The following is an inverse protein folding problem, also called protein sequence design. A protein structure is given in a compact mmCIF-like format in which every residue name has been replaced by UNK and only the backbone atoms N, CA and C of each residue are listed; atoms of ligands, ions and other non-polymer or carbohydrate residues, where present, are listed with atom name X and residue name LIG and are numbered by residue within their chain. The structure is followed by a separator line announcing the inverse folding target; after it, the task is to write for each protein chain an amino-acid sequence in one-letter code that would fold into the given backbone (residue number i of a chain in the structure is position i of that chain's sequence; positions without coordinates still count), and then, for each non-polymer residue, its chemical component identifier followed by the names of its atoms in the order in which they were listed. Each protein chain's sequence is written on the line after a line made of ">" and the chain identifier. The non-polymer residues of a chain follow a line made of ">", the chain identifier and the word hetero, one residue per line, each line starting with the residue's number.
data_IF_332814203998
#
_entry.id   IF_332814203998
#
_cell.length_a   1.000
_cell.length_b   1.000
_cell.length_c   1.000
_cell.angle_alpha   90.00
_cell.angle_beta   90.00
_cell.angle_gamma   90.00
#
_symmetry.space_group_name_H-M   'P 1'
#
loop_
_entity.id
_entity.type
_entity.pdbx_description
1 polymer ?
#
# COMPACT_ATOMS: atom_id res chain seq x y z
N UNK A 1 -51.59 3.69 74.14
CA UNK A 1 -50.62 3.30 73.85
C UNK A 1 -50.51 2.68 72.59
N UNK A 2 -49.53 3.11 71.81
CA UNK A 2 -49.93 2.93 70.23
C UNK A 2 -48.45 2.72 70.06
N UNK A 3 -47.80 1.64 69.48
CA UNK A 3 -46.58 1.28 69.09
C UNK A 3 -46.51 1.23 67.59
N UNK A 4 -45.83 2.17 67.37
CA UNK A 4 -44.94 2.45 66.05
C UNK A 4 -44.23 1.69 65.43
N UNK A 5 -43.92 0.70 64.52
CA UNK A 5 -43.12 -0.15 63.80
C UNK A 5 -42.52 0.58 62.81
N UNK A 6 -41.68 0.74 62.49
CA UNK A 6 -40.90 1.71 61.38
C UNK A 6 -40.05 0.11 61.00
N UNK A 7 -40.37 0.06 59.53
CA UNK A 7 -40.21 -0.93 58.41
C UNK A 7 -39.08 -0.42 57.88
N UNK A 8 -37.96 -1.05 57.75
CA UNK A 8 -36.44 -0.17 57.25
C UNK A 8 -36.20 -0.99 55.92
N UNK A 9 -36.86 0.13 54.99
CA UNK A 9 -36.27 -1.01 53.69
C UNK A 9 -35.19 -1.04 53.22
N UNK A 10 -34.15 -2.36 53.42
CA UNK A 10 -32.73 -1.91 52.27
C UNK A 10 -33.07 -1.92 50.85
N UNK A 11 -32.75 -0.91 50.62
CA UNK A 11 -32.65 -0.41 48.78
C UNK A 11 -31.03 -1.18 48.67
N UNK A 12 -30.76 -2.49 48.20
CA UNK A 12 -30.18 -3.26 47.56
C UNK A 12 -29.81 -2.83 46.59
N UNK A 13 -28.73 -1.42 46.28
CA UNK A 13 -28.38 -1.15 44.71
C UNK A 13 -27.05 -2.44 44.30
N UNK A 14 -27.86 -3.20 43.55
CA UNK A 14 -27.04 -3.73 42.81
C UNK A 14 -26.48 -2.97 41.63
N UNK A 15 -25.03 -2.94 42.24
CA UNK A 15 -23.87 -1.92 40.95
C UNK A 15 -23.94 -3.21 40.08
N UNK A 16 -24.16 -3.30 39.11
CA UNK A 16 -24.07 -4.26 37.99
C UNK A 16 -22.67 -3.44 37.17
N UNK A 17 -21.49 -3.51 38.26
CA UNK A 17 -20.59 -3.13 36.78
C UNK A 17 -20.23 -4.09 35.50
N UNK A 18 -20.95 -3.64 34.45
CA UNK A 18 -20.31 -4.52 33.37
C UNK A 18 -19.21 -4.01 32.75
N UNK A 19 -18.55 -5.07 33.52
CA UNK A 19 -17.07 -5.64 32.52
C UNK A 19 -16.91 -5.27 31.22
N UNK A 20 -16.43 -4.22 30.54
CA UNK A 20 -16.52 -4.65 29.40
C UNK A 20 -15.58 -5.31 29.09
N UNK A 21 -15.63 -6.66 28.26
CA UNK A 21 -15.18 -7.62 27.87
C UNK A 21 -14.05 -6.43 26.84
N UNK A 22 -12.59 -6.51 26.90
CA UNK A 22 -11.63 -6.07 26.15
C UNK A 22 -11.57 -7.36 24.69
N UNK A 23 -12.61 -7.24 23.70
CA UNK A 23 -12.67 -8.34 22.64
C UNK A 23 -11.71 -7.66 21.65
N UNK A 24 -10.49 -8.52 22.10
CA UNK A 24 -9.60 -7.83 21.10
C UNK A 24 -10.14 -7.80 19.70
N UNK A 25 -9.51 -6.78 18.59
CA UNK A 25 -10.17 -6.25 17.55
C UNK A 25 -10.37 -8.04 16.26
N UNK A 26 -11.48 -8.38 15.69
CA UNK A 26 -11.08 -9.13 14.98
C UNK A 26 -10.55 -8.18 13.37
N UNK A 27 -9.39 -8.80 13.54
CA UNK A 27 -8.29 -8.45 12.13
C UNK A 27 -9.12 -9.24 10.64
N UNK A 28 -9.04 -8.61 9.43
CA UNK A 28 -8.93 -9.20 8.26
C UNK A 28 -8.04 -10.14 8.33
N UNK A 29 -8.55 -11.50 7.44
CA UNK A 29 -7.35 -11.97 7.47
C UNK A 29 -7.04 -12.38 5.43
N UNK A 30 -6.06 -12.35 5.17
CA UNK A 30 -5.90 -13.50 3.61
C UNK A 30 -7.47 -13.51 3.64
N UNK A 31 -7.98 -15.07 4.22
CA UNK A 31 -8.50 -16.14 3.76
C UNK A 31 -10.24 -15.02 3.95
N UNK A 32 -10.69 -14.10 4.33
CA UNK A 32 -11.60 -12.83 4.22
C UNK A 32 -11.58 -12.40 2.95
N UNK A 33 -10.03 -12.13 2.71
CA UNK A 33 -10.13 -11.05 1.57
C UNK A 33 -10.34 -12.26 0.02
N UNK A 34 -9.47 -13.27 0.34
CA UNK A 34 -9.57 -14.17 -1.25
C UNK A 34 -11.11 -15.03 -1.19
N UNK A 35 -11.87 -15.22 -0.08
CA UNK A 35 -13.10 -15.09 0.12
C UNK A 35 -14.27 -14.39 -0.70
N UNK A 36 -13.90 -13.02 -0.60
CA UNK A 36 -14.91 -12.29 -1.02
C UNK A 36 -15.28 -12.31 -2.52
N UNK A 37 -16.41 -12.21 -3.09
CA UNK A 37 -17.04 -12.63 -4.48
C UNK A 37 -15.81 -11.03 -5.43
N UNK A 38 -15.27 -11.34 -6.33
CA UNK A 38 -14.39 -10.86 -7.37
C UNK A 38 -15.80 -9.57 -7.98
N UNK A 39 -15.15 -8.70 -7.73
CA UNK A 39 -15.53 -7.48 -8.05
C UNK A 39 -15.86 -7.69 -9.78
N UNK A 40 -16.95 -6.69 -10.75
CA UNK A 40 -16.50 -7.00 -11.92
C UNK A 40 -15.31 -6.37 -12.74
N UNK A 41 -14.74 -7.16 -13.32
CA UNK A 41 -13.11 -6.77 -13.78
C UNK A 41 -12.77 -5.17 -14.48
N UNK A 42 -11.74 -5.14 -14.11
CA UNK A 42 -11.59 -3.73 -14.89
C UNK A 42 -11.07 -4.04 -16.64
N UNK A 43 -11.09 -3.16 -17.19
CA UNK A 43 -10.14 -3.12 -18.77
C UNK A 43 -8.92 -3.57 -18.22
N UNK A 44 -8.47 -5.12 -19.14
CA UNK A 44 -7.41 -5.22 -18.96
C UNK A 44 -6.44 -4.45 -20.21
N UNK A 45 -5.12 -3.62 -20.19
CA UNK A 45 -4.92 -3.58 -21.21
C UNK A 45 -3.27 -3.63 -20.56
N UNK A 46 -2.62 -4.23 -22.21
CA UNK A 46 -1.43 -4.24 -21.78
C UNK A 46 -0.10 -3.39 -21.97
N UNK A 47 0.53 -3.77 -21.45
CA UNK A 47 1.82 -1.94 -21.52
C UNK A 47 3.26 -2.89 -21.82
N UNK A 48 3.18 -4.17 -21.81
CA UNK A 48 4.57 -4.85 -22.58
C UNK A 48 4.12 -6.22 -23.65
N UNK A 49 5.14 -6.90 -23.73
CA UNK A 49 5.01 -8.30 -24.45
C UNK A 49 4.64 -9.14 -23.73
N UNK A 50 5.00 -8.99 -22.44
CA UNK A 50 4.88 -10.47 -21.55
C UNK A 50 3.39 -10.55 -21.02
N UNK A 51 2.89 -11.68 -20.44
CA UNK A 51 1.58 -11.88 -20.41
C UNK A 51 0.96 -11.40 -19.32
N UNK A 52 2.31 -11.05 -18.12
CA UNK A 52 2.63 -10.47 -16.50
C UNK A 52 2.53 -9.09 -16.82
N UNK A 53 2.66 -8.47 -17.89
CA UNK A 53 2.82 -7.28 -18.38
C UNK A 53 2.00 -6.41 -18.67
N UNK A 54 0.38 -6.51 -18.11
CA UNK A 54 -0.72 -5.72 -18.02
C UNK A 54 -0.95 -5.28 -16.75
N UNK A 55 -2.07 -3.94 -17.02
CA UNK A 55 -3.33 -3.71 -15.84
C UNK A 55 -4.41 -3.74 -15.98
N UNK A 56 -5.62 -3.57 -14.88
CA UNK A 56 -6.79 -3.31 -15.02
C UNK A 56 -7.03 -1.97 -14.87
N UNK A 57 -7.47 -1.18 -16.17
CA UNK A 57 -8.14 0.29 -15.68
C UNK A 57 -9.91 0.06 -15.43
N UNK A 58 -10.03 1.06 -14.42
CA UNK A 58 -11.14 1.02 -13.74
C UNK A 58 -11.75 2.82 -14.17
N UNK A 59 -12.63 3.51 -14.86
CA UNK A 59 -12.98 4.43 -14.78
C UNK A 59 -14.16 4.67 -13.76
N UNK A 60 -14.31 6.32 -13.34
CA UNK A 60 -15.78 6.32 -12.39
C UNK A 60 -16.21 6.75 -13.79
N UNK A 61 -17.90 6.78 -13.10
CA UNK A 61 -18.67 7.59 -13.75
C UNK A 61 -18.66 9.04 -13.96
N UNK A 62 -19.28 9.58 -15.66
CA UNK A 62 -18.83 10.93 -15.98
C UNK A 62 -17.92 10.91 -17.25
N UNK A 63 -17.20 12.15 -17.54
CA UNK A 63 -17.03 12.48 -18.29
C UNK A 63 -15.32 12.96 -17.94
N UNK A 64 -14.55 13.22 -16.49
CA UNK A 64 -13.49 13.16 -16.34
C UNK A 64 -12.77 14.45 -16.61
N UNK A 65 -11.31 14.76 -16.69
CA UNK A 65 -10.19 13.73 -16.82
C UNK A 65 -10.50 13.55 -15.20
N UNK A 66 -10.14 11.98 -14.96
CA UNK A 66 -10.05 11.81 -13.49
C UNK A 66 -8.62 11.86 -13.02
N UNK A 67 -8.61 11.58 -11.80
CA UNK A 67 -7.35 11.62 -10.75
C UNK A 67 -7.08 10.39 -10.92
N UNK A 68 -5.76 10.09 -11.24
CA UNK A 68 -5.53 8.32 -11.46
C UNK A 68 -4.75 7.73 -9.95
N UNK A 69 -5.40 7.08 -9.76
CA UNK A 69 -4.39 5.86 -8.20
C UNK A 69 -3.86 4.51 -9.20
N UNK A 70 -2.63 4.50 -9.37
CA UNK A 70 -1.65 3.45 -9.72
C UNK A 70 -1.39 2.37 -8.79
N UNK A 71 -2.23 1.30 -8.52
CA UNK A 71 -2.44 0.30 -7.44
C UNK A 71 -1.69 -0.88 -7.67
N UNK A 72 -1.16 -0.70 -6.72
CA UNK A 72 0.62 -1.68 -7.02
C UNK A 72 0.17 -3.03 -6.11
N UNK A 73 -0.22 -4.16 -6.08
CA UNK A 73 0.21 -5.51 -5.12
C UNK A 73 1.08 -5.91 -4.76
N UNK A 74 0.79 -6.49 -3.49
CA UNK A 74 1.98 -7.17 -2.26
C UNK A 74 2.01 -8.45 -2.56
N UNK A 75 2.06 -9.31 -1.73
CA UNK A 75 2.48 -10.66 -1.87
C UNK A 75 3.97 -11.17 -1.51
N UNK A 76 4.85 -10.52 -1.14
CA UNK A 76 5.78 -10.80 -0.57
C UNK A 76 7.08 -10.60 -2.05
N UNK A 77 6.43 -10.68 -3.18
CA UNK A 77 7.13 -10.17 -4.70
C UNK A 77 7.07 -11.72 -5.38
N UNK A 78 6.63 -12.99 -4.41
CA UNK A 78 6.24 -14.11 -5.11
C UNK A 78 5.15 -14.26 -6.51
N UNK A 79 5.47 -14.95 -7.18
CA UNK A 79 4.68 -15.43 -8.52
C UNK A 79 3.39 -15.92 -7.94
N UNK A 80 2.91 -16.60 -6.84
CA UNK A 80 1.85 -17.43 -5.86
C UNK A 80 0.79 -16.32 -5.48
N UNK A 81 0.74 -14.64 -5.69
CA UNK A 81 -0.34 -13.51 -5.67
C UNK A 81 -0.36 -12.62 -6.85
N UNK A 82 -1.19 -11.92 -6.82
CA UNK A 82 -1.46 -11.29 -7.99
C UNK A 82 -2.10 -10.56 -7.66
N UNK A 83 -2.63 -9.54 -8.60
CA UNK A 83 -3.45 -8.05 -8.51
C UNK A 83 -4.86 -8.57 -8.35
N UNK A 84 -5.37 -9.58 -8.17
CA UNK A 84 -6.92 -9.65 -8.13
C UNK A 84 -7.36 -9.49 -6.49
N UNK A 85 -6.46 -9.84 -5.56
CA UNK A 85 -6.29 -9.29 -3.71
C UNK A 85 -6.81 -7.76 -4.05
N UNK A 86 -5.97 -7.07 -4.78
CA UNK A 86 -6.40 -5.27 -4.80
C UNK A 86 -7.76 -4.85 -5.55
N UNK A 87 -8.57 -6.11 -6.42
CA UNK A 87 -9.72 -5.70 -6.86
C UNK A 87 -10.97 -4.91 -6.02
N UNK A 88 -10.49 -5.13 -5.23
CA UNK A 88 -12.19 -4.64 -4.23
C UNK A 88 -11.49 -3.23 -3.72
N UNK A 89 -10.48 -3.08 -3.78
CA UNK A 89 -9.69 -1.71 -3.27
C UNK A 89 -9.86 -0.42 -3.84
N UNK A 90 -9.41 -1.10 -5.30
CA UNK A 90 -9.30 -0.64 -7.43
C UNK A 90 -10.47 -0.51 -7.13
N UNK A 91 -12.04 -0.89 -6.50
CA UNK A 91 -13.59 -0.64 -7.28
C UNK A 91 -13.83 0.17 -6.45
N UNK A 92 -13.30 0.47 -5.12
CA UNK A 92 -13.59 1.44 -4.04
C UNK A 92 -13.42 2.53 -4.28
N UNK A 93 -12.04 2.78 -4.72
CA UNK A 93 -11.16 3.78 -5.47
C UNK A 93 -12.04 4.69 -6.67
N UNK A 94 -12.41 3.43 -7.26
CA UNK A 94 -13.39 4.17 -8.63
C UNK A 94 -14.84 4.43 -8.22
N UNK A 95 -15.24 4.14 -7.08
CA UNK A 95 -16.72 4.35 -6.45
C UNK A 95 -16.52 5.75 -6.03
N UNK A 96 -15.23 6.02 -5.86
CA UNK A 96 -14.77 7.24 -4.66
C UNK A 96 -14.08 8.70 -6.04
N UNK A 97 -14.45 8.44 -7.49
CA UNK A 97 -14.19 9.38 -7.90
C UNK A 97 -12.78 9.35 -8.82
N UNK A 98 -11.94 8.07 -8.61
CA UNK A 98 -10.43 8.04 -9.09
C UNK A 98 -10.44 6.91 -10.01
N UNK A 99 -9.71 6.72 -11.43
CA UNK A 99 -9.71 6.28 -11.81
C UNK A 99 -8.44 5.61 -11.88
N UNK A 100 -8.44 3.59 -11.81
CA UNK A 100 -7.56 2.89 -10.83
C UNK A 100 -6.80 2.19 -12.17
N UNK A 101 -5.77 2.74 -11.89
CA UNK A 101 -4.52 1.12 -12.75
C UNK A 101 -4.29 0.33 -11.70
N UNK A 102 -4.77 -0.98 -11.86
CA UNK A 102 -4.40 -2.04 -11.04
C UNK A 102 -3.01 -2.85 -11.98
N UNK A 103 -1.94 -2.73 -11.35
CA UNK A 103 -0.68 -3.04 -12.13
C UNK A 103 -0.65 -4.94 -11.76
N UNK A 104 -0.69 -5.46 -12.76
CA UNK A 104 0.12 -6.98 -12.63
C UNK A 104 1.88 -6.71 -12.90
N UNK A 105 2.89 -7.50 -12.45
CA UNK A 105 3.82 -7.03 -12.58
C UNK A 105 4.86 -9.03 -12.71
N UNK A 106 5.59 -8.83 -13.36
CA UNK A 106 6.71 -10.63 -13.09
C UNK A 106 6.89 -10.47 -11.90
N UNK A 107 7.26 -11.36 -11.19
CA UNK A 107 8.22 -11.59 -9.61
C UNK A 107 8.58 -12.29 -9.27
N UNK A 108 8.91 -12.76 -8.64
CA UNK A 108 10.07 -13.98 -8.21
C UNK A 108 9.19 -15.42 -7.98
N UNK A 109 9.63 -15.98 -9.11
CA UNK A 109 9.14 -16.69 -9.85
C UNK A 109 9.16 -17.33 -11.23
N UNK A 110 8.58 -16.09 -11.59
CA UNK A 110 8.40 -15.52 -12.99
C UNK A 110 9.57 -15.77 -13.55
N UNK A 111 9.33 -15.89 -14.97
CA UNK A 111 10.33 -15.77 -16.11
C UNK A 111 10.68 -14.48 -16.10
N UNK A 112 11.73 -13.81 -16.33
CA UNK A 112 12.26 -12.48 -15.71
C UNK A 112 11.59 -11.61 -14.79
N UNK A 113 10.94 -12.34 -13.59
CA UNK A 113 11.18 -11.54 -12.18
C UNK A 113 12.28 -11.41 -11.33
N UNK A 114 11.85 -10.44 -10.22
CA UNK A 114 13.07 -10.45 -9.55
C UNK A 114 13.37 -9.44 -10.21
N UNK A 115 14.94 -9.17 -9.70
CA UNK A 115 15.93 -8.37 -10.22
C UNK A 115 16.42 -8.23 -11.25
N UNK A 116 16.25 -7.42 -12.39
CA UNK A 116 15.97 -5.96 -12.57
C UNK A 116 14.50 -5.94 -12.27
N UNK A 117 13.76 -7.04 -12.95
CA UNK A 117 12.32 -7.25 -14.02
C UNK A 117 11.07 -7.00 -13.35
N UNK A 118 11.06 -7.22 -12.01
CA UNK A 118 9.83 -6.39 -11.25
C UNK A 118 9.63 -4.81 -11.05
N UNK A 119 11.13 -4.49 -10.72
CA UNK A 119 11.17 -3.16 -11.06
C UNK A 119 10.94 -1.95 -11.81
N UNK A 120 11.58 -3.05 -13.43
CA UNK A 120 11.23 -2.33 -14.70
C UNK A 120 9.79 -2.15 -15.03
N UNK A 121 9.09 -3.69 -14.95
CA UNK A 121 7.95 -3.85 -14.91
C UNK A 121 6.76 -2.75 -14.31
N UNK A 122 6.92 -2.28 -13.26
CA UNK A 122 6.35 -1.68 -12.23
C UNK A 122 6.06 -0.21 -12.66
N UNK A 123 7.71 -0.10 -13.11
CA UNK A 123 7.84 1.70 -13.88
C UNK A 123 7.28 1.52 -15.52
N UNK A 124 7.60 0.77 -16.09
CA UNK A 124 6.72 0.59 -17.51
C UNK A 124 5.47 0.97 -17.36
N UNK A 125 4.63 -0.05 -16.56
CA UNK A 125 3.28 0.19 -16.09
C UNK A 125 2.84 1.08 -15.76
N UNK A 126 3.23 2.40 -14.65
CA UNK A 126 3.18 3.42 -14.32
C UNK A 126 3.54 4.48 -15.83
N UNK A 127 4.60 4.08 -16.47
CA UNK A 127 4.57 5.10 -17.31
C UNK A 127 3.55 4.87 -18.88
N UNK A 128 3.31 4.19 -18.74
CA UNK A 128 2.02 3.70 -19.80
C UNK A 128 1.05 4.75 -19.49
N UNK A 129 0.73 4.93 -18.56
CA UNK A 129 -0.13 6.15 -18.15
C UNK A 129 -0.53 7.15 -19.06
N UNK A 130 1.15 8.08 -19.32
CA UNK A 130 1.25 8.94 -21.06
C UNK A 130 0.73 8.21 -22.38
N UNK A 131 0.99 7.19 -22.28
CA UNK A 131 -0.15 6.54 -23.54
C UNK A 131 -1.97 6.27 -23.52
N UNK A 132 -1.97 6.13 -22.71
CA UNK A 132 -3.26 5.60 -21.87
C UNK A 132 -4.40 6.97 -22.14
N UNK A 133 -3.57 7.80 -21.71
CA UNK A 133 -4.44 9.26 -21.19
C UNK A 133 -4.51 10.02 -22.71
N UNK A 134 -4.23 9.54 -23.81
CA UNK A 134 -4.50 9.55 -25.10
C UNK A 134 -5.35 8.93 -25.61
N UNK A 135 -6.14 8.11 -24.94
CA UNK A 135 -7.67 7.72 -25.03
C UNK A 135 -8.86 7.39 -23.99
N UNK A 136 -8.35 7.45 -23.07
CA UNK A 136 -8.73 7.70 -21.76
C UNK A 136 -8.64 8.70 -21.20
N UNK A 137 -9.95 9.28 -20.38
CA UNK A 137 -9.71 10.71 -19.44
C UNK A 137 -9.18 10.60 -18.41
N UNK A 138 -8.21 10.23 -18.37
CA UNK A 138 -6.96 10.81 -17.07
C UNK A 138 -6.13 11.86 -17.07
N UNK A 139 -6.25 12.75 -15.73
CA UNK A 139 -5.37 13.01 -15.63
C UNK A 139 -3.96 13.34 -15.18
N UNK A 140 -2.96 12.99 -15.71
CA UNK A 140 -1.96 12.65 -15.41
C UNK A 140 -1.00 13.72 -14.16
N UNK A 141 -1.43 14.88 -14.76
CA UNK A 141 -0.92 16.04 -13.30
C UNK A 141 -1.71 15.46 -12.09
N UNK A 142 -2.56 14.45 -11.68
CA UNK A 142 -3.26 13.94 -10.16
C UNK A 142 -3.18 12.43 -10.47
N UNK A 143 -1.60 12.18 -10.10
CA UNK A 143 -1.59 10.22 -10.57
C UNK A 143 -1.09 10.59 -9.07
N UNK A 144 -1.18 9.50 -8.32
CA UNK A 144 -1.08 9.13 -6.63
C UNK A 144 -0.62 7.84 -7.27
N UNK A 145 0.57 7.00 -6.33
CA UNK A 145 0.81 5.62 -6.94
C UNK A 145 0.51 4.92 -5.18
N UNK A 146 -0.15 3.87 -4.83
CA UNK A 146 -0.64 3.36 -3.85
C UNK A 146 -0.71 2.00 -4.02
N UNK A 147 -0.05 1.21 -2.63
CA UNK A 147 0.31 -0.06 -2.73
C UNK A 147 0.39 -0.36 -1.42
N UNK A 148 0.71 -2.04 -1.05
CA UNK A 148 -0.06 -2.97 -0.11
C UNK A 148 1.42 -3.76 0.08
N UNK A 149 2.19 -3.58 1.30
CA UNK A 149 3.05 -4.70 1.82
C UNK A 149 4.34 -4.51 0.86
N UNK A 150 4.59 -5.50 0.26
CA UNK A 150 5.48 -5.71 -0.96
C UNK A 150 5.09 -4.79 -2.09
N UNK A 151 3.85 -4.26 -2.35
CA UNK A 151 3.58 -3.16 -3.37
C UNK A 151 3.44 -1.92 -2.82
N UNK A 152 3.77 -1.78 -1.37
CA UNK A 152 3.80 -0.51 -0.56
C UNK A 152 5.32 -0.22 -0.65
N UNK A 153 6.34 -1.29 -0.89
CA UNK A 153 7.26 -1.23 -1.03
C UNK A 153 8.03 -0.52 -2.59
N UNK A 154 7.19 -1.06 -3.47
CA UNK A 154 7.17 -0.83 -4.87
C UNK A 154 6.80 0.97 -5.41
N UNK A 155 5.63 0.99 -4.99
CA UNK A 155 4.90 2.10 -4.66
C UNK A 155 5.90 3.24 -4.32
N UNK A 156 6.31 3.28 -3.05
CA UNK A 156 7.57 4.39 -2.67
C UNK A 156 8.44 4.51 -3.26
N UNK A 157 9.09 2.85 -4.05
CA UNK A 157 10.12 2.92 -5.03
C UNK A 157 9.74 3.96 -6.33
N UNK A 158 8.68 3.92 -6.90
CA UNK A 158 8.05 4.19 -7.76
C UNK A 158 8.27 6.60 -7.87
N UNK A 159 7.90 6.36 -6.52
CA UNK A 159 8.07 7.83 -6.75
C UNK A 159 9.33 8.27 -5.98
N UNK A 160 9.94 7.56 -5.94
CA UNK A 160 11.63 7.68 -6.00
C UNK A 160 12.75 7.69 -6.78
N UNK A 161 12.37 7.10 -7.81
CA UNK A 161 12.97 6.26 -9.19
C UNK A 161 13.49 7.67 -9.76
N UNK A 162 13.09 8.79 -9.86
CA UNK A 162 13.50 9.81 -10.39
C UNK A 162 14.89 10.48 -9.47
N UNK A 163 15.15 9.61 -8.41
CA UNK A 163 16.40 10.05 -7.34
C UNK A 163 17.53 9.12 -8.06
N UNK A 164 17.34 7.94 -8.99
CA UNK A 164 17.99 6.51 -9.60
C UNK A 164 19.43 7.79 -9.87
N UNK A 165 20.49 6.99 -9.88
CA UNK A 165 22.11 7.30 -10.58
C UNK A 165 21.90 6.89 -12.27
N UNK A 166 22.36 7.06 -13.15
CA UNK A 166 22.04 7.13 -15.00
C UNK A 166 22.64 5.75 -14.85
N UNK A 167 23.33 5.33 -14.19
CA UNK A 167 24.25 4.37 -14.49
C UNK A 167 23.41 2.73 -13.55
N UNK A 168 21.95 3.26 -13.25
CA UNK A 168 21.37 2.55 -12.50
C UNK A 168 20.52 1.67 -13.51
N UNK A 169 20.73 0.19 -13.56
CA UNK A 169 20.26 -0.69 -14.25
C UNK A 169 18.01 -0.60 -14.03
N UNK A 170 18.18 0.36 -13.14
CA UNK A 170 16.83 0.89 -12.92
C UNK A 170 16.23 2.42 -13.64
N UNK A 171 17.29 3.12 -14.18
CA UNK A 171 17.26 4.52 -14.39
C UNK A 171 16.34 4.55 -15.69
N UNK A 172 15.31 5.72 -15.86
CA UNK A 172 14.46 5.71 -17.04
C UNK A 172 14.59 7.10 -17.04
N UNK A 173 15.03 7.42 -18.12
CA UNK A 173 14.93 8.63 -18.59
C UNK A 173 13.19 9.49 -18.68
N UNK A 174 12.86 11.08 -18.22
CA UNK A 174 11.74 11.34 -17.48
C UNK A 174 10.68 9.91 -16.92
N UNK A 175 10.75 9.76 -16.03
CA UNK A 175 9.37 9.28 -15.58
C UNK A 175 8.27 9.64 -15.24
N UNK A 176 7.36 9.37 -15.58
CA UNK A 176 5.71 9.65 -15.22
C UNK A 176 5.93 10.62 -13.53
N UNK A 177 5.66 11.77 -13.42
CA UNK A 177 5.50 12.21 -12.58
C UNK A 177 4.38 11.96 -11.78
N UNK A 178 4.60 11.24 -10.42
CA UNK A 178 3.61 11.14 -9.57
C UNK A 178 3.69 12.81 -8.25
N UNK A 179 2.04 13.14 -7.75
CA UNK A 179 1.98 13.88 -6.88
C UNK A 179 2.29 13.55 -5.33
N UNK A 180 2.28 12.20 -5.44
CA UNK A 180 2.90 11.36 -4.04
C UNK A 180 2.82 10.39 -4.01
N UNK A 181 2.88 9.30 -2.87
CA UNK A 181 2.83 7.87 -2.37
C UNK A 181 1.72 7.67 -1.04
N UNK A 182 0.97 6.86 -1.45
CA UNK A 182 0.34 5.91 0.33
C UNK A 182 0.70 4.64 -0.14
N UNK A 183 1.79 4.39 1.22
CA UNK A 183 2.05 3.06 1.27
C UNK A 183 1.45 2.09 2.23
N UNK A 184 0.79 1.17 1.76
CA UNK A 184 -0.29 0.46 3.15
C UNK A 184 0.67 -1.05 3.43
N UNK A 185 1.12 -0.72 4.91
CA UNK A 185 1.88 -1.63 5.63
C UNK A 185 3.36 -1.82 4.91
N UNK A 186 3.94 -1.04 3.84
CA UNK A 186 4.83 -1.26 3.27
C UNK A 186 6.17 -1.61 3.77
N UNK A 187 7.08 -2.41 3.01
CA UNK A 187 8.19 -2.33 3.22
C UNK A 187 9.06 -1.30 2.54
N UNK A 188 9.98 -0.27 3.59
CA UNK A 188 10.18 0.80 3.23
C UNK A 188 11.74 0.85 3.04
N UNK A 189 12.40 0.09 3.94
CA UNK A 189 13.75 -0.12 4.12
C UNK A 189 14.03 -1.94 3.92
N UNK A 190 14.38 -1.73 2.70
CA UNK A 190 14.89 -3.30 1.88
C UNK A 190 15.91 -3.90 3.18
N UNK A 191 16.86 -3.38 3.12
CA UNK A 191 18.39 -3.58 4.27
C UNK A 191 18.13 -4.30 5.61
N UNK A 192 16.80 -3.50 6.08
CA UNK A 192 16.88 -3.79 7.63
C UNK A 192 15.79 -5.05 7.47
N UNK A 193 14.83 -5.18 6.43
CA UNK A 193 13.76 -6.53 6.35
C UNK A 193 14.83 -7.48 5.95
N UNK A 194 15.70 -7.63 5.18
CA UNK A 194 15.99 -8.33 4.29
C UNK A 194 16.95 -9.49 5.88
N UNK A 195 17.33 -8.63 6.67
CA UNK A 195 18.18 -9.39 7.68
C UNK A 195 17.66 -9.36 9.18
N UNK A 196 15.98 -9.24 8.72
CA UNK A 196 15.17 -9.84 10.35
C UNK A 196 14.65 -11.50 9.73
N UNK A 197 13.87 -11.88 11.04
CA UNK A 197 13.15 -12.83 10.60
C UNK A 197 12.01 -12.59 10.65
N UNK A 198 10.81 -13.35 9.74
CA UNK A 198 9.53 -13.10 9.27
C UNK A 198 9.09 -14.30 7.94
N UNK A 199 8.19 -14.20 7.49
CA UNK A 199 7.19 -14.83 6.46
C UNK A 199 7.88 -14.16 5.07
N UNK A 200 7.77 -12.74 4.61
CA UNK A 200 7.92 -12.27 3.91
C UNK A 200 9.86 -11.83 3.69
N UNK A 201 10.53 -11.78 4.85
CA UNK A 201 11.92 -11.49 4.88
C UNK A 201 12.58 -11.97 3.89
N UNK A 202 12.49 -13.36 3.86
CA UNK A 202 13.71 -14.27 3.00
C UNK A 202 12.93 -14.63 1.68
N UNK A 203 12.07 -13.59 1.15
CA UNK A 203 11.76 -13.42 -0.20
C UNK A 203 12.50 -11.91 -0.90
N UNK A 204 13.14 -11.02 0.11
CA UNK A 204 13.55 -9.93 -0.18
C UNK A 204 14.97 -10.68 -1.16
N UNK A 205 15.92 -11.00 -0.23
CA UNK A 205 16.85 -11.84 -1.23
C UNK A 205 17.00 -12.77 -2.41
N UNK A 206 15.92 -13.47 -2.78
CA UNK A 206 15.53 -13.76 -3.74
C UNK A 206 14.92 -12.58 -4.84
N UNK A 207 13.40 -11.23 -4.25
CA UNK A 207 13.75 -10.52 -4.89
C UNK A 207 15.23 -10.14 -5.71
N UNK A 208 16.23 -9.72 -5.05
CA UNK A 208 17.34 -8.94 -4.99
C UNK A 208 18.70 -9.39 -5.88
N UNK A 209 18.37 -10.85 -5.81
CA UNK A 209 19.63 -11.88 -5.96
C UNK A 209 20.73 -11.95 -5.57
N UNK A 210 19.85 -12.04 -3.82
CA UNK A 210 21.21 -11.69 -2.96
C UNK A 210 21.01 -11.01 -1.67
N UNK A 211 21.76 -11.27 -0.83
CA UNK A 211 21.74 -10.44 0.67
C UNK A 211 22.44 -9.00 0.28
N UNK A 212 22.10 -8.18 1.71
CA UNK A 212 22.46 -6.56 1.14
C UNK A 212 24.29 -6.89 0.81
N UNK A 213 24.71 -7.48 1.65
CA UNK A 213 26.61 -7.64 2.09
C UNK A 213 26.86 -7.83 0.62
N UNK A 214 25.96 -8.86 -0.21
CA UNK A 214 26.44 -9.43 -1.54
C UNK A 214 26.62 -8.78 -2.75
N UNK A 215 25.42 -7.91 -2.78
CA UNK A 215 24.44 -6.95 -4.19
C UNK A 215 24.14 -5.64 -3.15
N UNK A 216 25.53 -5.05 -2.52
CA UNK A 216 24.56 -3.51 -2.09
C UNK A 216 23.88 -2.85 -2.96
N UNK A 217 24.82 -2.73 -4.87
CA UNK A 217 24.20 -1.69 -5.24
C UNK A 217 22.54 -1.69 -5.43
N UNK A 218 22.52 -2.61 -5.59
CA UNK A 218 20.96 -3.10 -5.37
C UNK A 218 20.01 -2.88 -4.83
N UNK A 219 20.44 -3.27 -3.45
CA UNK A 219 19.51 -2.70 -2.55
C UNK A 219 19.84 -1.03 -2.54
N UNK A 220 21.01 -0.41 -2.36
CA UNK A 220 21.04 0.96 -3.22
C UNK A 220 19.95 1.68 -3.64
N UNK A 221 20.02 1.22 -5.00
CA UNK A 221 18.91 1.51 -5.65
C UNK A 221 17.97 1.05 -5.52
N UNK A 222 16.93 0.42 -4.72
CA UNK A 222 15.02 -0.55 -4.69
C UNK A 222 15.47 -0.18 -3.34
N UNK A 223 15.77 -0.04 -2.10
CA UNK A 223 15.34 0.65 -1.07
C UNK A 223 14.90 2.01 -0.94
N UNK A 224 13.12 2.69 -0.81
CA UNK A 224 13.11 3.59 -0.95
C UNK A 224 13.67 4.46 0.72
N UNK A 225 14.22 3.42 1.62
CA UNK A 225 15.01 4.29 2.56
C UNK A 225 16.40 5.06 1.87
N UNK A 226 16.65 4.40 1.22
CA UNK A 226 18.11 4.76 0.63
C UNK A 226 17.77 6.39 -0.52
N UNK A 227 16.97 5.79 -1.14
CA UNK A 227 16.36 7.04 -2.25
C UNK A 227 15.51 8.26 -1.48
N UNK A 228 15.66 8.55 -0.40
CA UNK A 228 15.60 9.90 0.28
C UNK A 228 16.31 11.43 0.07
N UNK A 229 15.94 12.49 -0.28
CA UNK A 229 14.24 12.73 -0.28
C UNK A 229 13.92 12.58 -1.28
N UNK A 230 12.45 12.19 -1.29
CA UNK A 230 11.62 11.95 -2.32
C UNK A 230 10.49 13.31 -2.77
N UNK A 231 10.76 14.19 -2.29
CA UNK A 231 10.17 15.62 -2.65
C UNK A 231 8.79 15.64 -3.37
N UNK A 232 8.10 14.59 -2.62
CA UNK A 232 6.61 14.59 -2.42
C UNK A 232 5.56 13.85 -2.03
N UNK A 233 4.57 14.24 -1.55
CA UNK A 233 3.69 14.27 -0.41
C UNK A 233 3.73 12.51 -0.46
N UNK A 234 3.90 11.68 1.26
CA UNK A 234 4.04 10.71 1.44
C UNK A 234 3.67 10.06 2.94
N UNK A 235 2.56 9.20 2.48
CA UNK A 235 1.48 8.51 3.76
C UNK A 235 2.29 7.21 3.71
N UNK A 236 2.26 6.75 4.93
CA UNK A 236 2.65 5.94 5.38
C UNK A 236 1.46 4.96 6.46
N UNK A 237 0.60 4.59 5.72
CA UNK A 237 -0.74 3.78 6.70
C UNK A 237 -0.20 2.51 7.06
N UNK A 238 -0.37 2.08 8.22
CA UNK A 238 0.10 1.04 9.19
C UNK A 238 -1.20 0.91 10.11
N UNK A 239 -1.04 -0.60 10.29
CA UNK A 239 -1.49 -1.38 11.22
C UNK A 239 -0.92 -1.67 12.92
N UNK A 240 -1.09 -0.91 13.47
CA UNK A 240 -0.45 -1.17 15.19
C UNK A 240 -0.48 -3.09 15.56
N UNK A 241 -1.49 -3.79 14.73
CA UNK A 241 -1.77 -5.06 14.97
C UNK A 241 -1.07 -5.79 13.78
N UNK A 242 -0.12 -5.36 12.93
CA UNK A 242 0.45 -6.05 11.71
C UNK A 242 1.19 -7.32 11.96
N UNK A 243 1.19 -8.22 11.89
CA UNK A 243 2.05 -9.72 12.45
C UNK A 243 3.38 -9.41 10.89
N UNK A 244 3.30 -9.21 10.26
CA UNK A 244 4.06 -9.50 8.74
C UNK A 244 4.67 -8.33 8.51
N UNK A 245 4.57 -6.85 8.36
CA UNK A 245 5.51 -5.94 8.51
C UNK A 245 5.69 -5.00 10.16
N UNK A 246 6.67 -5.21 10.68
CA UNK A 246 6.40 -4.38 11.65
C UNK A 246 6.36 -3.03 11.44
N UNK A 247 6.04 -1.95 12.64
CA UNK A 247 5.54 -0.77 12.45
C UNK A 247 6.57 0.48 12.38
N UNK A 248 7.79 -0.42 12.63
CA UNK A 248 9.43 0.14 12.33
C UNK A 248 9.62 0.81 11.40
N UNK A 249 9.35 0.00 9.92
CA UNK A 249 9.01 -0.16 8.43
C UNK A 249 8.97 1.42 8.01
N UNK A 250 7.37 1.61 8.56
CA UNK A 250 6.89 3.36 8.58
C UNK A 250 7.74 3.84 9.26
N UNK A 251 7.75 4.10 10.47
CA UNK A 251 8.07 4.77 11.63
C UNK A 251 9.45 5.54 11.35
N UNK A 252 10.66 4.28 11.44
CA UNK A 252 12.02 4.67 10.92
C UNK A 252 11.98 6.00 9.43
N UNK A 253 11.59 5.18 8.74
CA UNK A 253 11.19 5.45 7.18
C UNK A 253 10.92 7.11 7.69
N UNK A 254 9.67 7.34 7.79
CA UNK A 254 9.47 8.77 7.98
C UNK A 254 10.18 9.34 8.91
N UNK A 255 10.90 9.13 10.31
CA UNK A 255 11.60 9.85 10.74
C UNK A 255 13.07 9.90 9.75
N UNK A 256 13.44 9.59 9.17
CA UNK A 256 14.53 9.65 8.04
C UNK A 256 14.32 10.60 7.19
N UNK A 257 12.81 10.40 6.69
CA UNK A 257 12.49 11.17 5.47
C UNK A 257 12.40 12.77 5.78
N UNK A 258 11.74 13.34 7.09
CA UNK A 258 11.70 14.21 7.48
C UNK A 258 13.01 15.16 8.28
N UNK A 259 13.69 13.99 8.43
CA UNK A 259 15.01 14.96 8.89
C UNK A 259 15.93 15.38 7.49
N UNK A 260 15.42 14.96 6.16
CA UNK A 260 16.14 15.24 4.83
C UNK A 260 14.79 16.29 4.10
N UNK A 261 14.28 16.69 5.55
CA UNK A 261 12.97 17.52 4.94
C UNK A 261 11.99 17.30 3.68
N UNK A 262 11.82 15.58 3.89
CA UNK A 262 10.61 15.45 2.84
C UNK A 262 9.07 14.98 3.73
N UNK A 263 8.55 15.34 3.10
CA UNK A 263 6.67 15.60 3.68
C UNK A 263 6.42 13.88 3.88
N UNK A 264 6.72 13.41 4.79
CA UNK A 264 6.42 11.81 4.87
C UNK A 264 5.44 11.67 6.66
N UNK A 265 4.19 11.61 6.16
CA UNK A 265 2.78 11.38 7.27
C UNK A 265 2.77 9.55 8.03
N UNK A 266 3.03 9.39 8.83
CA UNK A 266 2.78 8.44 9.48
C UNK A 266 1.08 8.42 9.91
N UNK A 267 0.21 7.21 9.05
CA UNK A 267 -1.16 6.93 9.98
C UNK A 267 -1.26 6.07 10.33
N UNK A 268 -0.70 5.94 12.10
CA UNK A 268 -0.64 4.42 12.65
C UNK A 268 -2.68 3.82 12.80
N UNK A 269 -2.64 3.10 12.56
CA UNK A 269 -4.61 2.41 13.24
C UNK A 269 -4.14 1.52 14.27
N UNK A 270 -4.61 1.95 15.46
CA UNK A 270 -4.55 0.75 16.59
C UNK A 270 -4.68 -0.32 17.07
N UNK A 271 -6.00 -0.55 16.28
CA UNK A 271 -7.08 -1.65 16.21
C UNK A 271 -6.85 -2.53 14.47
N UNK A 272 -5.80 -2.05 14.27
CA UNK A 272 -5.82 -2.70 12.33
C UNK A 272 -4.84 -3.59 12.31
N UNK A 273 -4.48 -4.81 11.79
CA UNK A 273 -3.80 -5.68 10.90
C UNK A 273 -3.51 -5.43 9.46
N UNK A 274 -2.40 -6.13 8.85
CA UNK A 274 -1.97 -6.26 7.68
C UNK A 274 -3.05 -6.31 6.62
N UNK A 275 -4.43 -7.15 6.47
CA UNK A 275 -4.98 -6.88 5.43
C UNK A 275 -6.31 -6.08 5.97
N UNK A 276 -6.43 -5.32 6.79
CA UNK A 276 -7.10 -4.38 6.96
C UNK A 276 -7.22 -3.23 6.24
N UNK A 277 -6.22 -3.06 5.58
CA UNK A 277 -5.72 -2.01 4.70
C UNK A 277 -6.43 -1.81 3.19
N UNK A 278 -6.40 -2.93 3.18
CA UNK A 278 -7.00 -3.26 1.84
C UNK A 278 -8.52 -3.86 1.37
N UNK A 279 -9.46 -3.89 2.73
CA UNK A 279 -10.29 -4.34 2.94
C UNK A 279 -11.55 -3.09 2.68
N UNK A 280 -12.18 -2.97 1.82
CA UNK A 280 -12.90 -1.40 1.48
C UNK A 280 -14.17 -1.28 3.22
N UNK A 281 -14.18 -2.74 3.75
CA UNK A 281 -15.37 -2.52 4.68
C UNK A 281 -14.58 -2.98 5.81
N UNK A 282 -13.03 -2.45 6.04
CA UNK A 282 -13.13 -2.53 7.16
C UNK A 282 -12.65 -0.97 7.68
N UNK A 283 -12.64 -0.57 8.99
CA UNK A 283 -12.80 0.65 9.48
C UNK A 283 -11.76 1.29 9.27
N UNK A 284 -10.65 0.79 8.73
CA UNK A 284 -9.42 1.23 8.03
C UNK A 284 -9.38 2.18 6.56
N UNK A 285 -10.13 1.76 5.85
CA UNK A 285 -10.92 2.31 4.48
C UNK A 285 -10.86 3.75 4.46
N UNK A 286 -11.83 4.48 5.64
CA UNK A 286 -12.07 6.02 5.71
C UNK A 286 -10.38 6.77 5.77
N UNK A 287 -9.91 5.97 6.43
CA UNK A 287 -8.21 6.57 6.53
C UNK A 287 -7.30 6.51 5.00
N UNK A 288 -7.53 5.12 4.51
CA UNK A 288 -6.52 4.92 3.49
C UNK A 288 -7.10 5.86 2.13
N UNK A 289 -8.66 6.08 2.15
CA UNK A 289 -9.53 6.95 1.52
C UNK A 289 -8.66 8.48 1.48
N UNK A 290 -9.10 8.78 2.86
CA UNK A 290 -8.45 10.15 3.24
C UNK A 290 -6.70 10.63 2.73
N UNK A 291 -6.16 9.39 3.18
CA UNK A 291 -4.49 9.46 2.62
C UNK A 291 -5.04 9.54 0.93
N UNK A 292 -5.05 9.36 0.20
CA UNK A 292 -5.22 9.25 -1.26
C UNK A 292 -6.18 10.95 -1.33
N UNK A 293 -6.61 11.44 -0.50
CA UNK A 293 -7.16 12.65 -0.68
C UNK A 293 -6.34 14.17 -0.43
N UNK A 294 -5.79 13.78 0.41
CA UNK A 294 -4.68 14.45 1.13
C UNK A 294 -3.24 14.59 0.17
N UNK A 295 -2.66 13.25 -0.27
CA UNK A 295 -2.04 13.74 -1.61
C UNK A 295 -1.87 14.23 -3.07
N UNK A 296 -3.84 14.65 -2.82
CA UNK A 296 -3.85 14.71 -4.25
C UNK A 296 -4.31 16.20 -4.45
N UNK A 297 -4.93 16.70 -3.03
CA UNK A 297 -5.01 18.32 -2.45
C UNK A 297 -4.11 19.17 -2.96
N UNK A 298 -4.63 20.15 -3.65
CA UNK A 298 -3.38 21.46 -4.29
C UNK A 298 -3.60 22.47 -2.98
N UNK A 299 -2.00 22.47 -2.70
CA UNK A 299 -1.83 23.77 -2.02
C UNK A 299 -1.93 24.87 -3.21
#
# INVERSE_FOLDING_TARGET
>A
MRALLYTLLLCLFCSHTLLAQDQKPKLVTWQDIAALPAPAAGMRVAYGTDSLQFGELRLPEGDGPFPVVVVVHGGCWLSQYNLQYMAHLSAALTAAGYATWNLEFRRVGDAGGGWPGTFLDVAQGTDHLKAMAKQYPLNLKQVVVLGHSAGGHLALWLAARKNLPRQSALYVRKPLKVKGVVSLAGIADLESYATAEGSCNAAVPKLMGGMPAQVPDRYAHASPMRLQPLKVRQYLVQGALDPIVPTEQATAYARSAKSKGDAAEVVLLPNAGHFDLVAPQSPAWPLVLKSVREVLRQK
#
